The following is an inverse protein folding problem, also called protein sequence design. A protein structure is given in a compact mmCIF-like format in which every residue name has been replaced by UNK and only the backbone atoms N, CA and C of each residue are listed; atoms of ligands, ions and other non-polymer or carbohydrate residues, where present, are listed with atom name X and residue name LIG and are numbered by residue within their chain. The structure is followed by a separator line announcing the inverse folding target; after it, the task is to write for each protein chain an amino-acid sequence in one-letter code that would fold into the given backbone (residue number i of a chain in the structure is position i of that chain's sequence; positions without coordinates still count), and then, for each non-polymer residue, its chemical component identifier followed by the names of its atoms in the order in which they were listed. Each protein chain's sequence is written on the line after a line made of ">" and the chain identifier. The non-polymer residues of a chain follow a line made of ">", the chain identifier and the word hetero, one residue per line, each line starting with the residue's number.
data_IF_722304113721
#
_entry.id   IF_722304113721
#
_cell.length_a   1.000
_cell.length_b   1.000
_cell.length_c   1.000
_cell.angle_alpha   90.00
_cell.angle_beta   90.00
_cell.angle_gamma   90.00
#
_symmetry.space_group_name_H-M   'P 1'
#
loop_
_entity.id
_entity.type
_entity.pdbx_description
1 polymer ?
#
# COMPACT_ATOMS: atom_id res chain seq x y z
N UNK A 1 12.53 4.04 2.52
CA UNK A 1 11.14 4.62 2.23
C UNK A 1 10.13 3.60 2.05
N UNK A 2 10.96 2.19 1.49
CA UNK A 2 9.35 0.98 1.22
C UNK A 2 8.98 0.47 2.79
N UNK A 3 10.31 0.13 3.66
CA UNK A 3 9.73 -0.48 4.86
C UNK A 3 9.18 0.50 5.63
N UNK A 4 8.62 1.78 5.37
CA UNK A 4 7.51 2.95 6.19
C UNK A 4 6.76 2.65 5.43
N UNK A 5 6.44 3.06 4.03
CA UNK A 5 5.02 2.65 3.12
C UNK A 5 4.39 1.02 3.72
N UNK A 6 5.26 -0.05 3.96
CA UNK A 6 5.01 -1.45 4.34
C UNK A 6 4.18 -1.29 5.89
N UNK A 7 4.57 0.11 7.08
CA UNK A 7 3.89 -0.05 8.10
C UNK A 7 2.14 0.37 7.84
N UNK A 8 2.02 0.48 6.43
CA UNK A 8 0.58 0.89 6.45
C UNK A 8 -0.51 -0.57 6.40
N UNK A 9 0.10 -1.16 6.94
CA UNK A 9 -0.86 -2.48 7.29
C UNK A 9 -0.71 -3.03 8.47
N UNK A 10 0.00 -2.23 9.50
CA UNK A 10 0.17 -1.70 10.82
C UNK A 10 -1.03 -1.02 11.15
N UNK A 11 -0.48 0.07 10.57
CA UNK A 11 -2.18 1.66 10.77
C UNK A 11 -3.44 1.00 9.92
N UNK A 12 -3.49 0.21 9.41
CA UNK A 12 -5.19 -0.27 8.57
C UNK A 12 -5.62 -1.41 9.95
N UNK A 13 -4.60 -2.27 10.56
CA UNK A 13 -5.26 -2.85 11.42
C UNK A 13 -5.58 -1.90 13.18
N UNK A 14 -5.03 -1.10 13.27
CA UNK A 14 -4.55 -0.46 14.23
C UNK A 14 -6.00 0.48 14.17
N UNK A 15 -6.19 1.27 12.98
CA UNK A 15 -7.47 2.23 12.46
C UNK A 15 -8.86 1.15 12.21
N UNK A 16 -8.26 -0.16 12.04
CA UNK A 16 -9.84 -0.72 11.88
C UNK A 16 -10.05 -1.36 13.08
N UNK A 17 -8.89 -1.52 14.23
CA UNK A 17 -9.54 -1.38 15.70
C UNK A 17 -10.44 -1.10 16.34
N UNK A 18 -9.80 0.54 16.02
CA UNK A 18 -10.58 1.74 16.82
C UNK A 18 -11.00 2.21 16.33
N UNK A 19 -11.47 2.08 15.28
CA UNK A 19 -12.19 3.37 14.11
C UNK A 19 -14.01 2.19 13.69
N UNK A 20 -13.37 1.71 13.18
CA UNK A 20 -14.44 0.41 12.61
C UNK A 20 -14.42 -1.23 13.64
N UNK A 21 -14.36 -0.83 14.76
CA UNK A 21 -14.04 -1.72 15.77
C UNK A 21 -14.57 -3.56 15.29
N UNK A 22 -12.97 -3.53 14.25
CA UNK A 22 -12.87 -4.84 13.87
C UNK A 22 -12.38 -5.61 14.98
N UNK A 23 -12.62 -6.70 15.19
CA UNK A 23 -12.14 -7.56 15.89
C UNK A 23 -10.98 -8.10 15.13
N UNK A 24 -9.39 -7.88 15.74
CA UNK A 24 -8.29 -8.66 15.39
C UNK A 24 -8.49 -10.04 15.68
N UNK A 25 -8.39 -10.77 14.43
CA UNK A 25 -8.03 -12.69 15.31
C UNK A 25 -6.84 -12.40 15.39
N UNK A 26 -6.27 -13.35 16.38
CA UNK A 26 -4.85 -13.48 16.82
C UNK A 26 -4.33 -14.17 15.84
N UNK A 27 -4.64 -14.91 14.63
CA UNK A 27 -4.29 -15.37 13.21
C UNK A 27 -3.81 -14.42 12.63
N UNK A 28 -4.80 -12.96 12.38
CA UNK A 28 -4.61 -11.67 12.28
C UNK A 28 -3.31 -10.80 12.11
N UNK A 29 -2.86 -10.62 14.20
CA UNK A 29 -2.06 -10.40 14.28
C UNK A 29 -0.84 -11.02 14.24
N UNK A 30 -0.56 -12.42 14.24
CA UNK A 30 0.55 -13.52 13.49
C UNK A 30 0.77 -13.19 12.53
N UNK A 31 -0.29 -13.10 11.51
CA UNK A 31 0.20 -12.64 9.92
C UNK A 31 0.78 -11.22 9.90
N UNK A 32 0.62 -10.43 10.68
CA UNK A 32 0.77 -8.86 10.25
C UNK A 32 2.68 -9.41 11.46
N UNK A 33 2.26 -9.58 12.35
CA UNK A 33 4.13 -9.58 12.90
C UNK A 33 5.12 -10.51 11.94
N UNK A 34 4.68 -11.39 11.11
CA UNK A 34 5.45 -12.22 10.21
C UNK A 34 5.31 -11.47 9.45
N UNK A 35 4.48 -10.94 8.65
CA UNK A 35 4.87 -9.79 7.40
C UNK A 35 6.00 -8.90 7.53
N UNK A 36 5.78 -8.61 8.68
CA UNK A 36 6.86 -7.23 9.16
C UNK A 36 7.86 -7.83 9.24
N UNK A 37 8.40 -8.99 9.98
CA UNK A 37 9.69 -9.44 9.62
C UNK A 37 10.39 -10.21 8.53
N UNK A 38 9.13 -10.12 7.79
CA UNK A 38 9.63 -10.63 6.20
C UNK A 38 9.89 -9.46 5.67
N UNK A 39 9.42 -8.19 5.55
CA UNK A 39 9.89 -7.09 5.33
C UNK A 39 11.10 -6.69 5.74
N UNK A 40 11.57 -6.39 7.35
CA UNK A 40 12.92 -6.72 8.02
C UNK A 40 14.16 -7.46 7.17
N UNK A 41 13.70 -8.52 7.00
CA UNK A 41 14.63 -9.36 6.05
C UNK A 41 14.81 -8.72 4.53
N UNK A 42 13.63 -8.12 4.10
CA UNK A 42 14.28 -8.24 2.71
C UNK A 42 14.83 -6.74 2.80
N UNK A 43 14.42 -6.07 3.72
CA UNK A 43 15.30 -4.91 3.56
C UNK A 43 16.75 -4.27 4.29
N UNK A 44 16.86 -5.57 4.96
CA UNK A 44 18.03 -5.73 5.97
C UNK A 44 19.31 -5.23 5.46
N UNK A 45 19.92 -5.15 4.19
CA UNK A 45 21.08 -4.93 3.79
C UNK A 45 21.40 -3.61 2.85
N UNK A 46 20.07 -3.14 2.97
CA UNK A 46 19.64 -1.37 2.50
C UNK A 46 19.08 -0.68 3.17
N UNK A 47 18.85 -0.47 4.90
CA UNK A 47 18.95 0.32 5.64
C UNK A 47 19.78 1.27 5.70
N UNK A 48 20.22 2.19 4.15
CA UNK A 48 20.86 3.28 4.45
C UNK A 48 19.80 4.47 5.45
N UNK A 49 20.41 5.33 5.92
CA UNK A 49 19.84 6.13 6.95
C UNK A 49 19.41 7.17 6.50
N UNK A 50 17.89 7.78 6.42
CA UNK A 50 17.36 8.49 5.66
C UNK A 50 17.62 9.69 6.68
N UNK A 51 17.16 10.64 6.28
CA UNK A 51 16.97 11.96 7.32
C UNK A 51 15.58 11.59 8.21
N UNK A 52 15.29 12.27 9.81
CA UNK A 52 14.82 11.98 10.43
C UNK A 52 13.46 12.53 9.34
N UNK A 53 13.51 13.61 9.27
CA UNK A 53 12.37 14.75 8.43
C UNK A 53 12.20 13.72 7.32
N UNK A 54 12.70 13.26 6.34
CA UNK A 54 12.65 12.57 5.26
C UNK A 54 11.52 10.70 5.97
N UNK A 55 11.71 10.73 6.79
CA UNK A 55 10.99 9.25 7.04
C UNK A 55 10.13 10.06 7.57
N UNK A 56 10.16 11.10 8.57
CA UNK A 56 8.69 11.62 9.15
C UNK A 56 7.33 12.03 7.77
N UNK A 57 8.33 12.65 6.67
CA UNK A 57 7.85 13.34 5.88
C UNK A 57 6.98 11.47 4.98
N UNK A 58 7.73 10.63 5.39
CA UNK A 58 7.44 9.41 4.53
C UNK A 58 6.15 8.47 5.11
N UNK A 59 6.02 9.03 6.41
CA UNK A 59 5.10 7.77 7.38
C UNK A 59 3.69 8.94 6.77
N UNK A 60 3.64 10.11 6.18
CA UNK A 60 2.09 10.24 6.00
C UNK A 60 1.59 9.41 4.55
N UNK A 61 2.39 8.89 4.49
CA UNK A 61 1.60 8.28 3.18
C UNK A 61 1.27 6.95 3.86
N UNK A 62 1.80 6.18 4.89
CA UNK A 62 0.71 5.18 5.01
C UNK A 62 -0.62 5.29 6.43
N UNK A 63 -0.09 6.40 6.79
CA UNK A 63 -1.31 6.99 7.72
C UNK A 63 -2.26 7.64 6.83
N UNK A 64 -2.34 8.33 5.76
CA UNK A 64 -2.94 8.94 4.98
C UNK A 64 -3.80 7.73 3.79
N UNK A 65 -3.24 7.16 3.52
CA UNK A 65 -3.53 5.91 2.90
C UNK A 65 -4.74 4.92 3.73
N UNK A 66 -4.40 4.15 4.88
CA UNK A 66 -5.08 4.32 6.06
C UNK A 66 -6.23 4.57 6.55
N UNK A 67 -6.40 6.10 6.45
CA UNK A 67 -7.51 6.71 6.73
C UNK A 67 -8.54 6.81 5.38
N UNK A 68 -7.89 6.97 4.13
CA UNK A 68 -8.27 6.49 3.00
C UNK A 68 -9.70 5.43 3.29
N UNK A 69 -8.60 4.28 3.63
CA UNK A 69 -9.74 3.27 3.71
C UNK A 69 -10.95 2.86 4.53
N UNK A 70 -10.04 3.59 5.78
CA UNK A 70 -11.50 3.66 6.55
C UNK A 70 -12.86 4.40 6.27
N UNK A 71 -12.47 5.11 5.91
CA UNK A 71 -13.31 7.04 5.42
C UNK A 71 -14.32 5.64 4.09
N UNK A 72 -13.77 5.10 3.11
CA UNK A 72 -14.26 4.27 2.38
C UNK A 72 -14.87 3.14 2.93
N UNK A 73 -14.41 2.70 3.59
CA UNK A 73 -15.26 1.35 4.47
C UNK A 73 -16.14 1.36 5.65
N UNK A 74 -16.48 2.90 6.07
CA UNK A 74 -17.37 3.74 6.74
C UNK A 74 -18.27 3.64 6.34
N UNK A 75 -18.41 4.53 4.83
CA UNK A 75 -19.49 4.70 3.92
C UNK A 75 -19.29 3.91 2.65
N UNK A 76 -19.46 3.00 2.85
CA UNK A 76 -19.43 1.31 2.07
C UNK A 76 -20.92 1.81 1.31
N UNK A 77 -21.77 2.15 1.60
CA UNK A 77 -22.91 2.69 0.94
C UNK A 77 -22.88 3.49 -0.24
N UNK A 78 -21.58 4.54 0.10
CA UNK A 78 -21.93 5.55 -0.54
C UNK A 78 -21.04 5.26 -2.00
N UNK A 79 -20.72 5.77 -3.24
CA UNK A 79 -19.97 5.60 -3.89
C UNK A 79 -18.75 6.61 -3.92
N UNK A 80 -17.80 6.46 -3.71
CA UNK A 80 -16.47 7.38 -3.57
C UNK A 80 -15.43 7.14 -4.68
N UNK A 81 -15.77 6.39 -5.85
CA UNK A 81 -14.83 6.53 -6.80
C UNK A 81 -14.98 7.80 -7.38
N UNK A 82 -15.97 8.78 -7.66
CA UNK A 82 -15.75 10.07 -7.76
C UNK A 82 -14.72 10.64 -7.04
N UNK A 83 -14.34 10.47 -5.78
CA UNK A 83 -13.41 11.35 -5.24
C UNK A 83 -12.01 11.18 -5.81
N UNK A 84 -11.75 10.03 -6.77
CA UNK A 84 -10.21 10.02 -7.04
C UNK A 84 -10.18 11.32 -7.96
N UNK A 85 -11.60 11.50 -8.74
CA UNK A 85 -11.11 12.58 -9.76
C UNK A 85 -11.01 13.86 -9.10
N UNK A 86 -11.70 14.36 -7.69
CA UNK A 86 -11.13 15.50 -7.41
C UNK A 86 -9.68 15.23 -6.92
N UNK A 87 -9.73 14.58 -6.26
CA UNK A 87 -8.07 14.07 -5.76
C UNK A 87 -7.20 14.15 -6.65
N UNK A 88 -7.55 13.68 -7.75
CA UNK A 88 -6.36 13.69 -8.65
C UNK A 88 -6.27 15.11 -9.75
N UNK A 89 -7.48 16.17 -9.68
CA UNK A 89 -7.55 17.34 -9.70
C UNK A 89 -7.10 18.44 -9.24
N UNK A 90 -6.81 17.98 -7.64
CA UNK A 90 -6.09 18.80 -6.71
C UNK A 90 -4.77 18.33 -6.25
N UNK A 91 -4.35 16.94 -7.05
CA UNK A 91 -3.19 17.03 -6.49
C UNK A 91 -2.47 17.27 -8.18
N UNK A 92 -3.11 17.62 -8.82
CA UNK A 92 -2.41 17.93 -10.56
C UNK A 92 -2.17 19.80 -10.44
N UNK A 93 -3.21 20.27 -9.64
CA UNK A 93 -3.22 21.93 -9.87
C UNK A 93 -2.09 22.49 -8.16
N UNK A 94 -2.01 21.53 -7.29
CA UNK A 94 -1.09 21.66 -6.59
C UNK A 94 0.40 21.40 -7.39
N UNK A 95 0.41 20.39 -7.62
CA UNK A 95 1.91 19.68 -8.65
C UNK A 95 2.06 21.24 -9.53
N UNK A 96 1.23 21.57 -10.44
CA UNK A 96 1.02 22.62 -10.89
C UNK A 96 2.21 23.48 -10.53
N UNK A 97 1.45 23.96 -9.34
CA UNK A 97 1.78 25.47 -8.63
C UNK A 97 2.82 25.49 -8.27
N UNK A 98 3.72 24.27 -7.70
CA UNK A 98 4.79 23.79 -7.24
C UNK A 98 5.64 23.20 -8.12
N UNK A 99 5.56 23.30 -9.64
CA UNK A 99 6.40 23.03 -10.60
C UNK A 99 7.42 24.12 -11.15
N UNK A 100 8.69 23.91 -10.45
CA UNK A 100 9.68 25.20 -11.42
C UNK A 100 10.02 25.43 -12.55
N UNK A 101 9.91 24.33 -13.45
CA UNK A 101 9.73 24.10 -14.58
C UNK A 101 8.96 23.04 -15.40
N UNK A 102 7.89 23.56 -16.43
CA UNK A 102 7.02 22.93 -16.94
C UNK A 102 7.74 22.66 -18.39
N UNK A 103 8.70 22.17 -18.96
CA UNK A 103 9.18 21.80 -20.08
C UNK A 103 9.20 20.18 -20.00
N UNK A 104 8.24 19.64 -20.80
CA UNK A 104 7.96 18.11 -21.35
C UNK A 104 8.71 17.84 -22.54
N UNK A 105 8.98 16.51 -22.50
CA UNK A 105 9.27 15.45 -23.42
C UNK A 105 8.42 15.30 -23.95
N UNK A 106 7.88 14.04 -25.21
CA UNK A 106 6.91 13.50 -25.38
C UNK A 106 7.14 11.97 -24.24
N UNK A 107 8.15 11.73 -24.49
CA UNK A 107 8.35 10.42 -23.55
C UNK A 107 7.92 10.55 -22.23
N UNK A 108 7.73 11.97 -21.49
CA UNK A 108 7.31 12.23 -20.01
C UNK A 108 6.35 12.42 -19.88
N UNK A 109 5.38 12.83 -20.99
CA UNK A 109 3.78 13.00 -21.31
C UNK A 109 3.50 11.32 -21.89
N UNK A 110 3.98 10.51 -22.06
CA UNK A 110 3.82 9.19 -22.76
C UNK A 110 3.92 8.00 -21.61
N UNK A 111 5.04 8.52 -20.55
CA UNK A 111 5.16 7.99 -18.84
C UNK A 111 3.95 8.32 -17.97
N UNK A 112 4.11 9.96 -18.21
CA UNK A 112 2.92 10.27 -17.06
C UNK A 112 1.67 9.83 -17.40
N UNK A 113 1.09 9.47 -18.47
CA UNK A 113 -0.54 8.82 -18.70
C UNK A 113 0.09 7.23 -18.78
N UNK A 114 0.69 6.56 -18.95
CA UNK A 114 0.47 5.38 -18.57
C UNK A 114 1.00 4.72 -16.82
N UNK A 115 1.29 5.91 -16.20
CA UNK A 115 1.91 5.90 -14.32
C UNK A 115 0.58 6.50 -13.65
N UNK A 116 0.05 7.42 -14.72
CA UNK A 116 -1.16 8.11 -14.13
C UNK A 116 -2.61 6.85 -14.02
N UNK A 117 -2.72 6.84 -16.01
CA UNK A 117 -4.11 6.35 -15.86
C UNK A 117 -4.10 4.70 -15.88
N UNK A 118 -3.45 4.01 -16.52
CA UNK A 118 -3.60 2.28 -15.92
C UNK A 118 -2.95 2.23 -14.65
N UNK A 119 -2.10 2.34 -14.47
CA UNK A 119 -1.63 2.18 -12.62
C UNK A 119 -1.78 2.91 -11.59
N UNK A 120 -2.30 4.19 -11.37
CA UNK A 120 -2.53 5.20 -10.39
C UNK A 120 -4.12 4.78 -10.24
N UNK A 121 -4.77 5.07 -11.29
CA UNK A 121 -6.52 5.29 -10.95
C UNK A 121 -7.04 4.25 -11.42
N UNK A 122 -6.59 3.66 -12.56
CA UNK A 122 -7.31 1.70 -12.23
C UNK A 122 -7.02 1.33 -10.45
N UNK A 123 -5.85 1.09 -10.28
CA UNK A 123 -5.36 0.61 -9.10
C UNK A 123 -5.99 0.90 -7.86
N UNK A 124 -6.54 2.74 -7.65
CA UNK A 124 -7.26 3.26 -6.78
C UNK A 124 -8.67 2.85 -7.05
N UNK A 125 -8.84 2.76 -7.91
CA UNK A 125 -10.71 2.37 -8.20
C UNK A 125 -10.85 0.52 -7.58
N UNK A 126 -9.83 0.13 -8.02
CA UNK A 126 -10.11 -1.07 -7.49
C UNK A 126 -9.67 -1.54 -6.30
N UNK A 127 -8.92 -0.75 -5.38
CA UNK A 127 -8.75 -0.48 -4.20
C UNK A 127 -10.43 -0.14 -3.25
N UNK A 128 -10.80 0.85 -3.69
CA UNK A 128 -12.04 1.86 -3.21
C UNK A 128 -13.38 0.70 -3.81
N UNK A 129 -13.13 -0.32 -4.43
CA UNK A 129 -14.21 -1.27 -4.29
C UNK A 129 -14.11 -2.38 -3.70
N UNK A 130 -12.94 -2.73 -3.75
CA UNK A 130 -12.40 -4.07 -2.95
C UNK A 130 -12.49 -3.81 -1.38
N UNK A 131 -12.17 -2.51 -0.47
CA UNK A 131 -11.80 -2.29 0.28
C UNK A 131 -13.44 -2.15 1.13
N UNK A 132 -14.65 -2.18 0.37
CA UNK A 132 -15.92 -1.87 1.31
C UNK A 132 -16.24 -3.04 2.14
N UNK A 133 -15.97 -4.30 1.52
CA UNK A 133 -16.49 -5.37 1.79
C UNK A 133 -15.30 -6.42 2.87
N UNK A 134 -13.68 -5.60 2.56
CA UNK A 134 -12.56 -6.38 2.80
C UNK A 134 -12.35 -5.45 4.38
N UNK A 135 -11.80 -6.96 5.00
CA UNK A 135 -11.19 -6.35 6.38
C UNK A 135 -10.01 -5.71 6.31
N UNK A 136 -9.83 -4.86 7.29
CA UNK A 136 -8.59 -3.69 7.33
C UNK A 136 -6.77 -4.64 7.31
N UNK A 137 -6.98 -5.68 8.21
CA UNK A 137 -5.68 -6.43 7.94
C UNK A 137 -5.52 -7.02 6.82
N UNK A 138 -6.66 -7.87 6.08
CA UNK A 138 -6.54 -8.63 4.74
C UNK A 138 -6.31 -7.34 3.84
N UNK A 139 -7.03 -5.96 3.92
CA UNK A 139 -6.22 -5.14 2.66
C UNK A 139 -4.45 -4.66 2.72
N UNK A 140 -4.54 -4.16 4.13
CA UNK A 140 -3.30 -4.39 4.53
C UNK A 140 -1.98 -4.99 3.69
N UNK A 141 -2.45 -6.54 4.51
CA UNK A 141 -1.52 -7.85 3.88
C UNK A 141 -1.65 -7.77 2.58
N UNK A 142 -2.67 -7.69 1.96
CA UNK A 142 -3.13 -7.55 0.62
C UNK A 142 -2.04 -6.76 -0.96
N UNK A 143 -1.92 -5.67 0.18
CA UNK A 143 -0.85 -4.32 -0.01
C UNK A 143 0.68 -4.79 -0.12
N UNK A 144 1.16 -5.60 0.68
CA UNK A 144 2.19 -6.12 0.86
C UNK A 144 2.92 -6.85 -0.49
N UNK A 145 2.01 -7.46 -0.98
CA UNK A 145 2.20 -7.77 -3.13
C UNK A 145 2.81 -6.88 -3.62
N UNK A 146 2.26 -5.60 -3.42
CA UNK A 146 3.60 -4.83 -4.25
C UNK A 146 4.56 -4.85 -3.96
N UNK A 147 5.02 -4.56 -2.78
CA UNK A 147 6.74 -5.06 -1.92
C UNK A 147 7.29 -6.23 -2.59
N UNK A 148 6.61 -7.39 -2.72
CA UNK A 148 7.27 -8.27 -3.60
C UNK A 148 7.19 -8.60 -5.13
N UNK A 149 6.17 -7.85 -5.78
CA UNK A 149 5.94 -7.67 -7.19
C UNK A 149 7.24 -6.59 -8.01
N UNK A 150 7.54 -5.61 -6.94
CA UNK A 150 7.80 -4.46 -7.46
C UNK A 150 9.85 -5.22 -7.81
N UNK A 151 10.59 -5.52 -6.93
CA UNK A 151 11.32 -6.33 -7.24
C UNK A 151 11.56 -6.95 -8.53
N UNK A 152 10.44 -8.20 -8.71
CA UNK A 152 10.79 -8.75 -9.79
C UNK A 152 10.62 -8.14 -11.42
N UNK A 153 9.54 -6.92 -11.06
CA UNK A 153 9.70 -6.35 -12.31
C UNK A 153 10.96 -5.58 -12.66
N UNK A 154 11.72 -4.97 -11.43
CA UNK A 154 12.71 -4.66 -11.69
C UNK A 154 13.54 -5.49 -12.57
N UNK A 155 13.90 -7.52 -11.49
CA UNK A 155 14.37 -7.99 -12.39
C UNK A 155 14.38 -8.38 -13.98
N UNK A 156 13.09 -8.44 -14.40
CA UNK A 156 12.29 -8.41 -15.41
C UNK A 156 12.67 -8.16 -16.53
N UNK A 157 12.33 -6.40 -16.35
CA UNK A 157 12.23 -5.52 -17.13
C UNK A 157 13.92 -4.74 -17.02
N UNK A 158 14.56 -5.04 -15.97
CA UNK A 158 16.07 -4.26 -16.15
C UNK A 158 17.33 -5.17 -16.15
N UNK A 159 16.87 -6.54 -15.81
CA UNK A 159 17.79 -7.29 -15.74
C UNK A 159 18.41 -7.50 -14.58
N UNK A 160 18.30 -6.70 -13.10
CA UNK A 160 18.79 -6.47 -12.05
C UNK A 160 18.62 -7.96 -11.16
N UNK A 161 19.43 -8.67 -10.97
CA UNK A 161 18.90 -10.09 -9.90
C UNK A 161 19.04 -9.48 -8.39
N UNK A 162 17.26 -9.71 -8.16
CA UNK A 162 17.15 -9.22 -6.51
C UNK A 162 18.32 -10.22 -5.83
N UNK A 163 18.68 -9.43 -4.33
CA UNK A 163 19.79 -9.71 -3.08
C UNK A 163 18.73 -11.13 -2.94
N UNK A 164 19.50 -12.25 -2.05
CA UNK A 164 18.83 -13.19 -1.94
C UNK A 164 17.69 -13.11 -0.59
N UNK A 165 18.25 -11.70 0.02
CA UNK A 165 17.28 -11.52 0.91
C UNK A 165 15.94 -10.84 0.66
N UNK A 166 15.68 -10.67 -0.65
CA UNK A 166 14.11 -10.28 -1.15
C UNK A 166 13.40 -11.46 -1.37
N UNK A 167 14.20 -12.79 -1.65
CA UNK A 167 13.35 -13.81 -2.10
C UNK A 167 13.07 -14.67 -0.96
N UNK A 168 13.76 -14.38 0.23
CA UNK A 168 13.28 -15.03 1.35
C UNK A 168 12.45 -14.09 2.20
N UNK A 169 12.59 -12.51 2.33
CA UNK A 169 11.58 -11.98 3.10
C UNK A 169 10.17 -11.98 1.94
N UNK A 170 10.32 -11.68 0.93
CA UNK A 170 8.76 -12.15 0.02
C UNK A 170 8.61 -13.42 0.22
N UNK A 171 9.00 -14.65 0.62
CA UNK A 171 8.47 -16.06 0.67
C UNK A 171 7.63 -16.11 2.32
N UNK A 172 8.75 -15.28 3.00
CA UNK A 172 7.74 -15.05 4.52
C UNK A 172 6.21 -14.11 4.28
N UNK A 173 6.48 -13.21 3.70
CA UNK A 173 5.58 -12.12 3.31
C UNK A 173 4.22 -13.08 2.60
N UNK A 174 4.64 -13.94 1.79
CA UNK A 174 3.72 -14.52 1.23
C UNK A 174 3.18 -15.57 1.71
N UNK A 175 3.93 -15.98 3.08
CA UNK A 175 3.16 -17.19 3.93
C UNK A 175 2.23 -16.31 4.71
N UNK A 176 2.62 -15.39 5.25
CA UNK A 176 1.77 -14.61 5.92
C UNK A 176 0.49 -14.04 5.44
N UNK A 177 0.66 -13.90 4.22
CA UNK A 177 -1.01 -13.63 3.01
C UNK A 177 -1.54 -15.17 3.44
N UNK A 178 -0.79 -15.99 2.82
CA UNK A 178 -1.78 -17.47 2.99
C UNK A 178 -2.40 -17.76 4.12
N UNK A 179 -1.62 -17.49 5.26
CA UNK A 179 -2.17 -17.71 6.88
C UNK A 179 -3.16 -16.89 6.86
N UNK A 180 -3.32 -15.47 6.84
CA UNK A 180 -4.38 -15.24 7.25
C UNK A 180 -5.53 -15.51 6.02
N UNK A 181 -5.79 -15.99 4.83
CA UNK A 181 -6.11 -16.50 3.85
C UNK A 181 -6.86 -17.22 4.66
N UNK A 182 -6.20 -18.57 5.46
CA UNK A 182 -7.56 -19.44 6.12
C UNK A 182 -7.84 -18.87 7.63
N UNK A 183 -7.69 -18.09 7.74
CA UNK A 183 -8.58 -17.05 8.52
C UNK A 183 -10.62 -16.87 8.66
N UNK A 184 -10.91 -18.06 9.35
CA UNK A 184 -12.33 -18.23 8.96
C UNK A 184 -13.02 -17.70 10.05
N UNK A 185 -12.68 -16.33 10.23
CA UNK A 185 -13.24 -15.65 11.19
C UNK A 185 -14.21 -14.92 10.98
N UNK A 186 -16.08 -15.46 10.95
CA UNK A 186 -17.01 -14.62 10.64
C UNK A 186 -16.99 -13.71 10.45
N UNK A 187 -17.09 -12.89 9.17
CA UNK A 187 -17.48 -11.52 8.91
C UNK A 187 -18.62 -11.59 9.52
N UNK A 188 -18.76 -10.44 10.55
CA UNK A 188 -20.12 -9.79 11.35
C UNK A 188 -20.13 -9.10 10.49
N UNK A 189 -20.82 -9.16 9.83
CA UNK A 189 -21.62 -7.75 9.27
C UNK A 189 -22.44 -7.21 9.86
N UNK A 190 -21.82 -5.85 10.57
CA UNK A 190 -22.90 -5.16 11.25
C UNK A 190 -23.23 -4.05 10.20
#
# INVERSE_FOLDING_TARGET
>A
VVFIISTQTMFLALFGYFYLREKISIIGLLSIMLAMMGITVMIGDSISGGTLFGNLVALTIPVSFSILVMIIRKNNNLDLVPAIWYASISSTLISFLMANDLSFTNNDILMGFFLGVPQLTFGFVCITIGSRSTKSVTIGLLMLTETIFAPLWVWLFLNEIPPMSVFIGGSIIVFAIIIKSFDKTKQIST
#
